data_IF_046798355940
#
_entry.id   IF_046798355940
#
_cell.length_a   1.000
_cell.length_b   1.000
_cell.length_c   1.000
_cell.angle_alpha   90.00
_cell.angle_beta   90.00
_cell.angle_gamma   90.00
#
_symmetry.space_group_name_H-M   'P 1'
#
loop_
_entity.id
_entity.type
_entity.pdbx_description
1 polymer ?
#
# COMPACT_ATOMS: atom_id res chain seq x y z
N UNK A 1 -1.69 9.12 -6.36
CA UNK A 1 -2.60 8.22 -5.65
C UNK A 1 -2.46 7.05 -5.79
N UNK A 2 -2.64 5.63 -5.05
CA UNK A 2 -2.02 4.18 -5.21
C UNK A 2 -3.24 3.72 -5.16
N UNK A 3 -3.55 2.60 -5.83
CA UNK A 3 -4.33 1.65 -6.32
C UNK A 3 -3.68 0.31 -6.06
N UNK A 4 -4.04 -0.61 -6.12
CA UNK A 4 -3.56 -2.48 -6.17
C UNK A 4 -4.88 -2.73 -7.21
N UNK A 5 -3.78 -3.23 -8.60
CA UNK A 5 -4.18 -3.26 -9.65
C UNK A 5 -5.78 -4.37 -9.39
N UNK A 6 -5.17 -5.14 -9.26
CA UNK A 6 -6.27 -6.69 -9.09
C UNK A 6 -7.57 -6.06 -8.26
N UNK A 7 -7.59 -4.90 -7.64
CA UNK A 7 -8.91 -4.12 -6.86
C UNK A 7 -9.24 -3.65 -8.09
N UNK A 8 -8.41 -2.32 -8.19
CA UNK A 8 -9.05 -1.29 -9.09
C UNK A 8 -7.79 -0.91 -10.13
N UNK A 9 -7.73 -0.88 -11.58
CA UNK A 9 -7.01 -0.67 -12.17
C UNK A 9 -6.60 0.44 -12.99
N UNK A 10 -6.05 1.24 -13.70
CA UNK A 10 -6.23 2.34 -14.89
C UNK A 10 -7.10 1.94 -16.05
N UNK A 11 -7.07 0.79 -16.05
CA UNK A 11 -8.24 0.23 -17.04
C UNK A 11 -9.41 0.46 -17.04
N UNK A 12 -9.59 0.24 -15.29
CA UNK A 12 -11.17 0.33 -14.68
C UNK A 12 -11.86 1.42 -14.55
N UNK A 13 -10.47 2.79 -14.08
CA UNK A 13 -10.91 3.73 -14.51
C UNK A 13 -11.23 4.11 -15.32
N UNK A 14 -10.80 4.33 -16.84
CA UNK A 14 -10.98 4.07 -18.23
C UNK A 14 -12.37 4.00 -18.52
N UNK A 15 -12.85 2.29 -18.22
CA UNK A 15 -14.03 1.86 -18.22
C UNK A 15 -15.35 2.65 -17.73
N UNK A 16 -15.05 3.05 -16.71
CA UNK A 16 -16.64 4.03 -15.25
C UNK A 16 -15.89 5.31 -15.46
N UNK A 17 -14.60 5.55 -16.57
CA UNK A 17 -14.53 7.56 -16.59
C UNK A 17 -14.56 8.33 -15.07
N UNK A 18 -15.10 7.93 -14.13
CA UNK A 18 -14.97 8.90 -12.91
C UNK A 18 -15.24 7.49 -11.80
N UNK A 19 -14.77 7.31 -10.51
CA UNK A 19 -15.00 6.54 -9.58
C UNK A 19 -14.62 7.78 -8.28
N UNK A 20 -15.18 7.36 -6.60
CA UNK A 20 -14.46 8.25 -5.80
C UNK A 20 -13.56 7.11 -4.72
N UNK A 21 -12.28 7.97 -4.86
CA UNK A 21 -11.27 7.90 -4.16
C UNK A 21 -11.68 7.01 -3.02
N UNK A 22 -12.50 5.90 -3.10
CA UNK A 22 -13.15 5.31 -1.22
C UNK A 22 -12.23 4.31 -0.75
N UNK A 23 -12.22 4.10 0.58
CA UNK A 23 -11.88 2.78 1.10
C UNK A 23 -10.22 3.50 2.03
N UNK A 24 -10.34 5.01 1.74
CA UNK A 24 -9.11 5.98 2.44
C UNK A 24 -9.69 5.95 3.86
N UNK A 25 -8.59 4.78 4.78
CA UNK A 25 -8.51 4.80 6.45
C UNK A 25 -7.36 5.54 7.16
N UNK A 26 -6.79 6.14 6.82
CA UNK A 26 -5.60 6.94 7.25
C UNK A 26 -5.88 8.56 7.06
N UNK A 27 -5.57 9.13 8.40
CA UNK A 27 -6.24 10.29 8.31
C UNK A 27 -5.01 11.31 7.93
N UNK A 28 -3.76 11.29 7.59
CA UNK A 28 -2.89 11.64 6.97
C UNK A 28 -3.24 11.59 5.38
N UNK A 29 -4.11 10.26 4.72
CA UNK A 29 -4.24 10.54 3.43
C UNK A 29 -5.17 11.27 2.95
N UNK A 30 -6.28 11.25 4.01
CA UNK A 30 -7.41 12.05 4.09
C UNK A 30 -7.44 13.44 4.25
N UNK A 31 -6.19 14.04 4.77
CA UNK A 31 -5.61 15.30 4.96
C UNK A 31 -5.07 16.34 3.76
N UNK A 32 -4.44 14.85 2.84
CA UNK A 32 -3.95 15.48 1.40
C UNK A 32 -5.27 15.58 0.62
N UNK A 33 -5.90 14.65 0.85
CA UNK A 33 -7.47 14.68 -0.37
C UNK A 33 -8.34 16.24 0.32
N UNK A 34 -8.27 16.42 1.15
CA UNK A 34 -9.14 17.71 1.78
C UNK A 34 -8.20 18.76 1.19
N UNK A 35 -6.98 18.63 0.60
CA UNK A 35 -6.05 20.10 0.01
C UNK A 35 -6.34 19.73 -1.21
N UNK A 36 -6.74 19.19 -2.03
CA UNK A 36 -7.04 19.01 -3.18
C UNK A 36 -8.02 19.91 -3.97
N UNK A 37 -7.85 20.20 -4.92
CA UNK A 37 -8.79 21.51 -6.02
C UNK A 37 -9.34 20.63 -6.59
N UNK A 38 -10.81 21.23 -7.27
CA UNK A 38 -10.75 20.37 -8.94
C UNK A 38 -10.10 20.80 -9.66
N UNK A 39 -9.63 19.88 -10.70
CA UNK A 39 -8.68 19.78 -11.88
C UNK A 39 -7.43 19.48 -10.86
N UNK A 40 -7.07 19.26 -10.13
CA UNK A 40 -5.60 18.98 -9.38
C UNK A 40 -5.43 17.76 -10.19
N UNK A 41 -4.14 17.49 -10.59
CA UNK A 41 -3.66 16.53 -11.45
C UNK A 41 -3.38 14.94 -10.56
N UNK A 42 -3.67 14.02 -11.35
CA UNK A 42 -3.32 12.90 -10.17
C UNK A 42 -2.42 11.55 -10.80
N UNK A 43 -1.65 11.60 -10.61
CA UNK A 43 -0.09 10.27 -10.99
C UNK A 43 -1.07 9.02 -10.23
N UNK A 44 -1.70 8.29 -11.20
CA UNK A 44 -2.28 6.83 -10.95
C UNK A 44 -1.28 6.11 -10.57
N UNK A 45 -1.28 6.04 -9.92
CA UNK A 45 0.34 4.35 -9.39
C UNK A 45 -0.13 3.08 -8.91
N UNK A 46 0.08 2.44 -9.49
CA UNK A 46 -0.23 0.74 -9.03
C UNK A 46 0.90 0.45 -8.31
N UNK A 47 0.24 0.47 -6.70
CA UNK A 47 0.70 -0.67 -6.15
C UNK A 47 0.50 -1.96 -5.90
N UNK A 48 1.45 -3.01 -4.77
CA UNK A 48 1.20 -4.20 -4.79
C UNK A 48 1.04 -5.34 -6.21
N UNK A 49 1.99 -4.81 -7.08
CA UNK A 49 2.63 -5.45 -8.47
C UNK A 49 3.38 -5.35 -8.77
N UNK A 50 4.53 -6.14 -9.77
CA UNK A 50 5.71 -6.29 -9.86
C UNK A 50 6.03 -5.99 -11.42
N UNK A 51 6.61 -4.60 -11.73
CA UNK A 51 7.47 -3.79 -10.96
C UNK A 51 5.82 -3.04 -10.71
N UNK A 52 5.86 -2.47 -9.11
CA UNK A 52 4.80 -0.85 -9.23
C UNK A 52 5.49 0.33 -9.73
N UNK A 53 4.31 0.71 -10.20
CA UNK A 53 4.68 1.87 -10.66
C UNK A 53 3.86 3.09 -11.05
N UNK A 54 3.65 4.03 -12.19
CA UNK A 54 2.63 4.89 -12.51
C UNK A 54 2.43 4.30 -13.62
N UNK A 55 0.56 4.11 -13.81
CA UNK A 55 0.27 3.47 -14.85
C UNK A 55 -0.68 5.16 -15.62
N UNK A 56 -1.00 5.99 -15.56
CA UNK A 56 -1.74 7.14 -16.30
C UNK A 56 -1.81 8.07 -15.93
N UNK A 57 -2.81 8.89 -15.96
CA UNK A 57 -2.75 10.33 -15.47
C UNK A 57 -4.88 10.17 -15.04
N UNK A 58 -5.31 11.08 -13.71
CA UNK A 58 -6.31 11.20 -13.37
C UNK A 58 -6.42 12.37 -13.47
N UNK A 59 -7.66 13.00 -12.77
CA UNK A 59 -8.09 14.24 -12.38
C UNK A 59 -9.04 14.32 -11.35
N UNK A 60 -8.93 14.87 -10.27
CA UNK A 60 -9.51 15.67 -9.50
C UNK A 60 -11.29 16.26 -9.50
N UNK A 61 -11.79 15.39 -9.76
CA UNK A 61 -13.30 15.91 -10.50
C UNK A 61 -14.11 16.60 -9.74
N UNK A 62 -14.63 15.90 -8.20
CA UNK A 62 -15.23 15.98 -7.12
C UNK A 62 -14.15 16.28 -5.78
N UNK A 63 -14.26 17.28 -4.87
CA UNK A 63 -13.78 17.56 -3.53
C UNK A 63 -14.57 16.95 -2.51
N UNK A 64 -14.33 17.11 -1.11
CA UNK A 64 -15.59 16.88 -0.18
C UNK A 64 -16.61 15.78 0.02
N UNK A 65 -16.53 14.77 -1.08
CA UNK A 65 -17.16 13.37 -1.37
C UNK A 65 -17.43 12.51 -0.21
N UNK A 66 -18.56 12.45 0.51
CA UNK A 66 -18.47 11.61 1.13
C UNK A 66 -18.27 10.29 1.15
N UNK A 67 -17.22 9.55 1.78
CA UNK A 67 -17.13 7.77 1.33
C UNK A 67 -18.38 7.16 1.84
N UNK A 68 -18.88 6.77 0.91
CA UNK A 68 -20.45 5.64 1.07
C UNK A 68 -19.73 4.40 1.90
N UNK A 69 -18.71 3.92 1.60
CA UNK A 69 -18.29 2.69 2.44
C UNK A 69 -18.48 2.55 3.88
N UNK A 70 -18.14 3.67 4.69
CA UNK A 70 -18.00 3.80 5.71
C UNK A 70 -19.19 3.91 6.42
N UNK A 71 -19.97 3.53 6.18
CA UNK A 71 -21.94 2.99 6.53
C UNK A 71 -22.18 1.76 5.99
N UNK A 72 -21.46 0.93 5.04
CA UNK A 72 -21.84 -0.42 5.00
C UNK A 72 -21.00 -1.53 5.49
N UNK A 73 -21.85 -2.08 6.51
CA UNK A 73 -21.70 -2.96 7.48
C UNK A 73 -20.86 -4.28 6.78
N UNK A 74 -20.84 -4.72 5.84
CA UNK A 74 -19.93 -5.79 4.85
C UNK A 74 -18.74 -5.39 4.32
N UNK A 75 -18.70 -3.91 4.08
CA UNK A 75 -17.40 -3.69 3.57
C UNK A 75 -15.91 -3.55 4.68
N UNK A 76 -14.76 -3.64 4.32
CA UNK A 76 -13.72 -3.39 5.12
C UNK A 76 -13.18 -2.32 5.09
N UNK A 77 -14.18 -1.44 4.72
CA UNK A 77 -14.27 -0.14 5.55
C UNK A 77 -14.64 0.23 6.02
N UNK A 78 -15.76 -0.19 6.35
CA UNK A 78 -16.74 -0.04 7.79
C UNK A 78 -16.52 0.91 9.12
N UNK A 79 -16.81 2.06 9.35
CA UNK A 79 -16.85 2.35 10.45
C UNK A 79 -17.46 2.81 11.02
N UNK A 80 -17.97 1.78 12.85
CA UNK A 80 -19.43 1.99 13.03
C UNK A 80 -19.05 2.89 13.97
N UNK A 81 -18.24 4.49 14.51
CA UNK A 81 -18.38 5.74 14.66
C UNK A 81 -19.22 6.58 13.29
N UNK A 82 -19.37 6.11 12.51
CA UNK A 82 -20.22 6.87 11.46
C UNK A 82 -21.81 6.51 11.10
N UNK A 83 -22.27 8.09 11.12
CA UNK A 83 -23.68 7.95 10.81
C UNK A 83 -23.73 8.96 9.66
N UNK A 84 -24.82 8.84 8.96
CA UNK A 84 -25.52 9.56 7.95
C UNK A 84 -25.55 10.89 8.29
N UNK A 85 -25.73 11.43 8.94
CA UNK A 85 -25.95 12.79 9.58
C UNK A 85 -24.39 13.50 10.32
N UNK A 86 -23.50 12.11 10.61
CA UNK A 86 -21.79 12.66 11.28
C UNK A 86 -21.38 11.74 10.41
N UNK A 87 -20.81 11.54 8.92
CA UNK A 87 -19.68 10.92 8.46
C UNK A 87 -18.27 11.27 9.25
N UNK A 88 -17.74 10.28 9.02
CA UNK A 88 -16.77 10.19 9.75
C UNK A 88 -15.08 10.54 8.60
N UNK A 89 -15.42 9.81 7.40
CA UNK A 89 -14.72 10.00 6.09
C UNK A 89 -15.26 10.31 4.59
N UNK A 90 -14.19 10.95 4.12
CA UNK A 90 -14.56 11.82 3.07
C UNK A 90 -13.10 11.43 2.29
N UNK A 91 -13.86 11.29 0.83
CA UNK A 91 -12.71 11.09 -0.28
C UNK A 91 -13.23 12.09 -1.11
N UNK A 92 -12.28 12.33 -2.70
CA UNK A 92 -12.61 12.72 -3.70
C UNK A 92 -12.91 11.89 -4.53
N UNK A 93 -13.83 12.63 -5.74
CA UNK A 93 -14.40 11.87 -7.07
C UNK A 93 -12.37 12.26 -8.02
N UNK A 94 -12.07 11.04 -8.85
CA UNK A 94 -11.32 10.93 -9.59
C UNK A 94 -11.54 10.65 -11.21
N UNK A 95 -11.17 11.65 -12.54
CA UNK A 95 -12.00 11.31 -13.56
C UNK A 95 -10.51 10.92 -14.11
N UNK A 96 -10.69 9.46 -15.49
CA UNK A 96 -10.17 8.95 -15.92
C UNK A 96 -9.38 10.32 -16.81
N UNK A 97 -7.94 10.27 -16.93
CA UNK A 97 -7.44 11.17 -18.46
C UNK A 97 -6.49 10.43 -19.49
N UNK A 98 -6.01 9.69 -18.81
CA UNK A 98 -4.93 8.75 -19.90
C UNK A 98 -4.32 8.23 -19.58
N UNK A 99 -4.12 6.32 -20.31
CA UNK A 99 -3.38 5.28 -19.41
C UNK A 99 -2.13 5.57 -20.33
N UNK A 100 -1.05 5.82 -19.47
CA UNK A 100 0.19 5.97 -20.51
C UNK A 100 0.95 5.27 -21.40
N UNK A 101 1.16 5.50 -22.64
CA UNK A 101 1.78 4.63 -23.50
C UNK A 101 2.93 3.71 -22.65
N UNK A 102 3.94 3.70 -21.93
CA UNK A 102 4.98 3.19 -20.84
C UNK A 102 4.53 3.47 -19.69
N UNK A 103 4.81 2.50 -19.17
CA UNK A 103 4.68 2.39 -17.51
C UNK A 103 5.84 3.09 -16.97
N UNK A 104 5.22 3.68 -16.22
CA UNK A 104 6.65 4.60 -15.53
C UNK A 104 7.35 3.82 -14.33
N UNK A 105 7.61 2.39 -14.26
CA UNK A 105 7.94 1.61 -13.30
C UNK A 105 9.07 2.18 -12.14
N UNK A 106 8.47 1.87 -10.40
CA UNK A 106 9.21 2.44 -9.70
C UNK A 106 11.08 2.56 -9.70
N UNK A 107 11.64 1.24 -10.13
CA UNK A 107 12.70 1.42 -10.34
C UNK A 107 13.15 2.39 -11.24
N UNK A 108 12.36 3.09 -12.36
CA UNK A 108 12.36 4.23 -13.15
C UNK A 108 13.50 5.13 -12.31
N UNK A 109 11.41 5.56 -11.68
CA UNK A 109 11.76 6.48 -10.90
C UNK A 109 12.59 7.11 -9.91
N UNK A 110 13.19 5.89 -9.08
CA UNK A 110 14.36 5.95 -8.12
C UNK A 110 15.77 6.09 -8.66
N UNK A 111 15.57 5.78 -9.94
CA UNK A 111 16.77 6.09 -10.51
C UNK A 111 17.39 7.41 -11.01
N UNK A 112 16.26 8.05 -11.12
CA UNK A 112 15.88 9.21 -11.88
C UNK A 112 15.82 10.30 -11.25
N UNK A 113 17.20 11.11 -10.79
CA UNK A 113 18.08 12.17 -9.93
C UNK A 113 16.97 13.32 -9.76
N UNK A 114 15.97 13.58 -10.86
CA UNK A 114 15.31 14.73 -11.01
C UNK A 114 13.75 14.91 -9.60
N UNK A 115 14.04 13.21 -9.39
CA UNK A 115 12.51 12.50 -9.36
C UNK A 115 13.27 12.41 -7.42
N UNK A 116 14.30 12.40 -7.00
CA UNK A 116 15.06 11.94 -5.69
C UNK A 116 13.93 12.50 -4.81
N UNK A 117 13.61 13.96 -4.70
CA UNK A 117 12.77 14.38 -3.22
C UNK A 117 11.42 13.40 -3.16
N UNK A 118 11.18 13.24 -4.36
CA UNK A 118 9.65 12.54 -3.96
C UNK A 118 9.22 12.21 -2.73
N UNK A 119 8.05 12.23 -1.96
CA UNK A 119 7.30 11.53 -0.98
C UNK A 119 7.39 10.10 -1.11
N UNK A 120 7.31 9.77 -2.73
CA UNK A 120 6.92 8.46 -2.99
C UNK A 120 7.99 7.52 -2.44
N UNK A 121 9.58 7.87 -2.87
CA UNK A 121 11.01 7.64 -2.39
C UNK A 121 11.28 7.13 -0.77
N UNK A 122 10.53 7.92 -0.14
CA UNK A 122 10.66 8.37 1.20
C UNK A 122 10.16 6.98 2.30
N UNK A 123 10.76 7.12 3.31
CA UNK A 123 9.45 5.59 4.09
C UNK A 123 8.25 6.31 4.46
N UNK A 124 7.15 5.38 4.00
CA UNK A 124 5.67 5.31 4.60
C UNK A 124 4.41 4.90 3.60
N UNK A 125 3.64 4.33 4.64
CA UNK A 125 2.58 3.88 3.55
C UNK A 125 1.38 4.60 3.25
N UNK A 126 1.45 5.60 2.63
CA UNK A 126 0.08 6.34 2.28
C UNK A 126 0.04 6.00 1.13
N UNK A 127 -1.35 6.12 0.60
CA UNK A 127 -1.89 5.61 -0.40
C UNK A 127 -2.51 7.12 -1.16
N UNK A 128 -2.58 8.31 -0.35
CA UNK A 128 -2.14 9.67 -1.13
C UNK A 128 -1.32 10.30 -0.81
N UNK A 129 -0.11 10.64 -1.43
CA UNK A 129 0.54 11.84 -1.27
C UNK A 129 0.70 12.74 -2.10
N UNK A 130 1.18 13.83 -1.70
CA UNK A 130 1.31 15.11 -2.51
C UNK A 130 2.41 14.87 -3.56
N UNK A 131 3.10 15.57 -4.61
CA UNK A 131 3.83 15.14 -5.65
C UNK A 131 3.79 16.75 -6.02
N UNK A 132 5.21 17.16 -5.83
CA UNK A 132 5.31 19.01 -6.66
C UNK A 132 5.30 18.73 -7.80
N UNK A 133 5.10 20.10 -8.55
CA UNK A 133 4.77 20.06 -9.76
C UNK A 133 5.63 19.63 -10.85
N UNK A 134 7.27 20.21 -10.93
CA UNK A 134 8.28 19.72 -11.50
C UNK A 134 8.19 18.25 -11.74
N UNK A 135 8.34 17.24 -10.14
CA UNK A 135 7.88 16.13 -10.21
C UNK A 135 6.89 15.37 -11.11
N UNK A 136 5.99 16.15 -10.99
CA UNK A 136 4.52 15.83 -11.77
C UNK A 136 4.94 15.87 -13.29
N UNK A 137 5.05 16.61 -13.50
CA UNK A 137 5.13 17.32 -15.27
C UNK A 137 6.40 16.22 -15.77
N UNK A 138 7.04 16.03 -14.90
CA UNK A 138 8.62 15.47 -15.21
C UNK A 138 7.97 13.61 -15.51
N UNK A 139 7.03 13.29 -14.67
CA UNK A 139 6.56 11.69 -14.98
C UNK A 139 5.33 11.47 -15.64
N UNK A 140 5.17 12.64 -16.23
CA UNK A 140 4.03 12.55 -17.51
C UNK A 140 5.21 12.83 -18.47
N UNK A 141 6.03 13.14 -18.96
CA UNK A 141 7.00 13.15 -19.84
C UNK A 141 7.74 11.73 -20.03
N UNK A 142 7.69 10.93 -18.84
CA UNK A 142 8.84 9.71 -18.90
C UNK A 142 7.46 8.70 -19.52
N UNK A 143 6.02 8.92 -18.78
CA UNK A 143 4.76 7.95 -19.78
C UNK A 143 4.65 8.13 -21.09
N UNK A 144 5.23 9.09 -21.90
CA UNK A 144 5.25 9.41 -23.28
C UNK A 144 6.67 8.81 -23.87
N UNK A 145 7.89 8.89 -22.94
CA UNK A 145 9.23 8.39 -23.60
C UNK A 145 9.48 6.95 -23.55
N UNK A 146 9.55 6.32 -24.72
CA UNK A 146 10.19 4.82 -24.55
C UNK A 146 11.03 4.68 -23.66
N UNK A 147 11.31 3.85 -22.16
CA UNK A 147 11.70 3.89 -21.75
C UNK A 147 12.89 2.98 -22.69
N UNK A 148 14.58 3.56 -21.61
CA UNK A 148 15.67 2.85 -21.88
C UNK A 148 15.67 1.35 -21.93
N UNK A 149 16.27 0.91 -22.81
CA UNK A 149 16.21 -0.84 -22.59
C UNK A 149 16.94 -1.37 -21.58
N UNK A 150 15.70 -2.46 -21.09
CA UNK A 150 16.72 -2.91 -19.29
C UNK A 150 17.99 -3.19 -19.64
N UNK A 151 19.19 -3.29 -18.71
CA UNK A 151 19.52 -3.84 -18.50
C UNK A 151 19.85 -5.01 -18.47
N UNK A 152 20.80 -6.15 -19.49
CA UNK A 152 20.27 -7.12 -18.56
C UNK A 152 20.29 -8.29 -17.25
N UNK A 153 19.44 -8.98 -17.06
CA UNK A 153 19.28 -9.32 -15.76
C UNK A 153 20.39 -9.74 -15.19
N UNK A 154 21.33 -9.26 -14.27
CA UNK A 154 22.26 -10.25 -13.69
C UNK A 154 22.31 -10.96 -13.02
N UNK A 155 21.92 -12.16 -12.89
CA UNK A 155 21.35 -13.14 -12.19
C UNK A 155 22.50 -12.94 -10.86
N UNK A 156 21.79 -12.90 -9.91
CA UNK A 156 22.84 -12.71 -8.64
C UNK A 156 23.15 -13.93 -8.13
N UNK A 157 24.41 -13.90 -7.78
CA UNK A 157 25.14 -15.34 -7.64
C UNK A 157 24.10 -16.09 -6.74
N UNK A 158 23.72 -17.43 -6.97
CA UNK A 158 23.26 -17.65 -5.92
C UNK A 158 23.85 -18.14 -4.78
N UNK A 159 23.82 -17.59 -3.60
CA UNK A 159 23.97 -18.09 -2.02
C UNK A 159 24.06 -19.47 -1.59
N UNK A 160 25.20 -19.88 -1.51
CA UNK A 160 25.14 -21.25 -1.25
C UNK A 160 23.98 -21.14 -0.09
N UNK A 161 23.43 -21.62 0.30
CA UNK A 161 22.76 -22.01 1.97
C UNK A 161 23.88 -22.44 3.09
N UNK A 162 24.21 -22.20 3.85
CA UNK A 162 24.88 -22.45 4.81
C UNK A 162 24.91 -24.39 5.63
N UNK A 163 25.66 -24.80 4.74
CA UNK A 163 25.46 -26.80 5.67
C UNK A 163 25.30 -26.40 6.90
N UNK A 164 24.73 -26.98 7.29
CA UNK A 164 24.11 -27.04 8.63
C UNK A 164 24.93 -27.59 9.06
N UNK A 165 25.84 -27.55 9.92
CA UNK A 165 26.80 -28.12 10.70
C UNK A 165 26.02 -29.36 11.38
N UNK A 166 26.53 -31.15 11.79
CA UNK A 166 26.01 -32.23 12.07
C UNK A 166 25.62 -32.14 13.81
N UNK A 167 24.27 -31.95 14.15
CA UNK A 167 23.99 -32.07 15.99
C UNK A 167 24.58 -33.20 16.71
N UNK A 168 25.08 -32.32 17.69
CA UNK A 168 26.37 -33.47 18.82
C UNK A 168 25.42 -33.94 19.36
N UNK A 169 25.37 -35.59 18.99
CA UNK A 169 25.12 -36.49 20.08
C UNK A 169 24.89 -36.41 21.35
N UNK A 170 23.19 -36.23 22.16
CA UNK A 170 22.98 -36.35 23.31
C UNK A 170 23.46 -37.50 24.14
N UNK A 171 24.03 -37.55 24.76
CA UNK A 171 24.38 -38.70 26.26
C UNK A 171 23.00 -38.86 26.85
N UNK A 172 22.94 -40.08 26.65
CA UNK A 172 21.46 -40.31 27.44
C UNK A 172 22.08 -40.51 29.01
N UNK A 173 21.24 -39.65 30.09
CA UNK A 173 21.48 -39.82 31.51
C UNK A 173 20.31 -40.42 31.93
N UNK A 174 20.69 -41.42 32.79
CA UNK A 174 19.63 -42.49 34.01
C UNK A 174 18.81 -41.76 34.35
N UNK A 175 17.58 -42.54 34.61
CA UNK A 175 16.23 -41.87 35.32
C UNK A 175 16.73 -41.74 37.11
N UNK A 176 16.66 -40.54 37.68
CA UNK A 176 16.37 -40.37 39.17
C UNK A 176 14.92 -41.29 39.55
N UNK A 177 15.19 -41.97 40.48
CA UNK A 177 13.45 -42.26 41.49
C UNK A 177 12.46 -41.24 42.05
N UNK A 178 11.69 -41.48 42.23
CA UNK A 178 10.48 -40.26 42.71
C UNK A 178 10.72 -40.59 44.46
N UNK A 179 10.40 -39.74 44.99
CA UNK A 179 10.16 -40.15 46.90
C UNK A 179 8.64 -40.18 46.67
N UNK A 180 7.71 -40.70 47.76
CA UNK A 180 6.82 -40.58 47.64
C UNK A 180 5.87 -39.84 48.29
N UNK A 181 4.42 -39.67 48.29
CA UNK A 181 3.74 -39.17 49.01
C UNK A 181 3.48 -39.07 50.50
N UNK A 182 3.29 -37.60 50.73
CA UNK A 182 2.49 -37.42 52.13
C UNK A 182 1.43 -36.79 52.06
N UNK A 183 0.21 -37.36 52.90
CA UNK A 183 -1.10 -37.05 53.07
C UNK A 183 -1.36 -36.16 54.04
N UNK A 184 -2.25 -35.61 54.01
CA UNK A 184 -2.57 -34.36 54.90
C UNK A 184 -3.32 -35.23 56.02
N UNK A 185 -3.76 -33.91 56.91
CA UNK A 185 -5.30 -34.29 58.02
C UNK A 185 -5.55 -32.66 57.20
N UNK A 186 -6.96 -32.77 57.46
CA UNK A 186 -7.89 -31.28 57.48
C UNK A 186 -8.15 -31.23 58.56
N UNK A 187 -9.18 -30.05 59.00
CA UNK A 187 -10.10 -29.33 60.00
C UNK A 187 -10.25 -28.14 59.49
N UNK A 188 -12.26 -28.53 59.51
CA UNK A 188 -13.44 -28.17 60.13
C UNK A 188 -13.44 -26.65 60.45
N UNK A 189 -13.80 -26.17 59.85
CA UNK A 189 -16.15 -25.43 60.52
C UNK A 189 -15.44 -24.38 61.45
N UNK A 190 -15.77 -23.23 61.02
CA UNK A 190 -16.57 -22.50 61.73
C UNK A 190 -16.93 -21.61 60.50
#
# INVERSE_FOLDING_TARGET
MKSEPDSFSIDDLQRVTVEPWSGVRSHFARAYMRQMSVGDGVLFYHSSTEPPGVAGLARVERTNVIDETQFDPNSPYFEERATRDKPVWDCVDVRFIEKFPHYVALPRIRADQALADMVLLKPGRLSVQPVEEPAYHHIVELGHIEPPPEPPKVKKPRVAKPVKKPAKAKTKAKPKAKPAAKTKPGKRAR
#
